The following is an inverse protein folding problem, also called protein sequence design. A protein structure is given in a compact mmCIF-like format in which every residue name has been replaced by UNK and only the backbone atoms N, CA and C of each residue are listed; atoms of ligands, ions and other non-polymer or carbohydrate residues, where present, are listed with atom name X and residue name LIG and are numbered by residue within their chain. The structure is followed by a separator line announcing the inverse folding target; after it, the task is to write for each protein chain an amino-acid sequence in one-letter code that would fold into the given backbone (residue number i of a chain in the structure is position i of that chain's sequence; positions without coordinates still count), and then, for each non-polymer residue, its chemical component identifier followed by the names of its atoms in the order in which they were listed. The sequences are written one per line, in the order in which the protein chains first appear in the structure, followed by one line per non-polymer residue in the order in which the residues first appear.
data_IF_293413195432
#
_entry.id   IF_293413195432
#
_cell.length_a   1.000
_cell.length_b   1.000
_cell.length_c   1.000
_cell.angle_alpha   90.00
_cell.angle_beta   90.00
_cell.angle_gamma   90.00
#
_symmetry.space_group_name_H-M   'P 1'
#
loop_
_entity.id
_entity.type
_entity.pdbx_description
1 polymer ?
#
# COMPACT_ATOMS: atom_id res chain seq x y z
N UNK A 1 11.70 -3.92 11.85
CA UNK A 1 11.94 -3.51 10.52
C UNK A 1 11.63 -1.99 10.54
N UNK A 2 10.35 -1.82 11.31
CA UNK A 2 9.03 -0.93 11.33
C UNK A 2 9.79 0.48 11.74
N UNK A 3 10.47 0.74 12.74
CA UNK A 3 10.71 2.04 13.21
C UNK A 3 12.30 2.70 12.18
N UNK A 4 12.79 1.43 11.49
CA UNK A 4 13.49 2.31 10.33
C UNK A 4 12.45 2.75 9.11
N UNK A 5 11.45 1.84 8.84
CA UNK A 5 10.50 2.16 8.08
C UNK A 5 9.70 4.03 8.22
N UNK A 6 9.46 4.27 9.19
CA UNK A 6 9.09 5.15 9.84
C UNK A 6 10.08 6.43 9.58
N UNK A 7 11.62 5.57 10.28
CA UNK A 7 12.57 6.92 10.17
C UNK A 7 12.87 7.32 8.67
N UNK A 8 12.91 6.34 7.44
CA UNK A 8 13.41 6.15 6.78
C UNK A 8 12.02 6.92 5.68
N UNK A 9 11.68 7.68 5.97
CA UNK A 9 10.12 8.37 5.05
C UNK A 9 9.25 7.25 4.48
N UNK A 10 8.88 6.23 5.33
CA UNK A 10 7.96 5.36 4.74
C UNK A 10 8.70 4.54 3.75
N UNK A 11 9.87 4.43 3.15
CA UNK A 11 10.02 3.71 2.31
C UNK A 11 10.09 2.10 2.17
N UNK A 12 9.44 1.42 1.19
CA UNK A 12 9.18 0.61 1.04
C UNK A 12 10.07 -0.94 2.12
N UNK A 13 9.35 -1.75 3.00
CA UNK A 13 10.83 -2.30 3.73
C UNK A 13 11.51 -3.29 3.05
N UNK A 14 10.97 -4.02 1.87
CA UNK A 14 12.38 -4.61 1.31
C UNK A 14 13.56 -3.45 1.39
N UNK A 15 13.37 -2.71 0.31
CA UNK A 15 14.41 -1.65 0.28
C UNK A 15 15.03 -1.26 1.87
N UNK A 16 14.72 -1.10 2.97
CA UNK A 16 14.76 -0.57 4.11
C UNK A 16 16.02 -1.84 4.77
N UNK A 17 15.38 -3.05 4.64
CA UNK A 17 16.30 -4.09 4.51
C UNK A 17 17.29 -3.75 4.46
N UNK A 18 17.37 -3.65 2.51
CA UNK A 18 18.70 -3.73 2.21
C UNK A 18 19.88 -2.96 2.44
N UNK A 19 19.12 -1.28 2.74
CA UNK A 19 20.38 -0.59 3.34
C UNK A 19 20.69 -0.97 4.34
N UNK A 20 19.67 -1.31 5.79
CA UNK A 20 19.97 -1.79 6.97
C UNK A 20 21.48 -2.56 6.88
N UNK A 21 21.08 -4.08 6.02
CA UNK A 21 22.03 -4.74 5.98
C UNK A 21 23.21 -4.10 5.28
N UNK A 22 23.08 -3.22 4.34
CA UNK A 22 24.32 -2.80 4.07
C UNK A 22 25.48 -2.29 4.78
N UNK A 23 24.85 -1.63 5.88
CA UNK A 23 25.45 -0.57 7.53
C UNK A 23 25.78 -1.60 8.28
N UNK A 24 25.91 -3.03 7.89
CA UNK A 24 25.82 -3.79 9.16
C UNK A 24 24.87 -3.84 10.21
N UNK A 25 23.79 -3.36 9.96
CA UNK A 25 22.79 -3.35 11.17
C UNK A 25 21.64 -4.70 10.78
N UNK A 26 21.86 -5.56 11.43
CA UNK A 26 21.08 -6.69 12.06
C UNK A 26 19.61 -6.32 12.72
N UNK A 27 18.37 -6.32 11.55
CA UNK A 27 17.01 -6.39 12.32
C UNK A 27 16.50 -7.35 11.92
N UNK A 28 15.76 -8.23 12.94
CA UNK A 28 14.65 -9.08 12.61
C UNK A 28 13.43 -8.30 12.11
N UNK A 29 13.19 -8.86 11.17
CA UNK A 29 11.83 -8.46 10.30
C UNK A 29 10.91 -9.51 10.37
N UNK A 30 10.42 -8.88 11.23
CA UNK A 30 8.74 -9.39 11.39
C UNK A 30 7.94 -8.12 10.81
N UNK A 31 7.11 -8.88 9.93
CA UNK A 31 6.30 -7.94 9.04
C UNK A 31 5.17 -7.24 9.92
N UNK A 32 5.22 -6.23 10.06
CA UNK A 32 4.84 -5.57 10.87
C UNK A 32 3.69 -4.65 10.04
N UNK A 33 2.49 -4.82 10.04
CA UNK A 33 1.70 -3.74 9.47
C UNK A 33 2.10 -2.21 9.66
N UNK A 34 1.78 -0.99 8.78
CA UNK A 34 1.58 0.04 8.95
C UNK A 34 0.58 0.74 8.18
N UNK A 35 0.05 1.80 9.33
CA UNK A 35 -1.30 2.46 9.17
C UNK A 35 -0.54 3.31 7.76
N UNK A 36 0.30 4.23 8.32
CA UNK A 36 0.65 5.32 7.35
C UNK A 36 0.63 5.28 5.94
N UNK A 37 1.12 4.22 5.79
CA UNK A 37 1.51 2.79 4.66
C UNK A 37 0.17 2.95 3.70
N UNK A 38 -0.74 1.92 4.43
CA UNK A 38 -2.29 1.74 3.64
C UNK A 38 -2.95 3.19 3.82
N UNK A 39 -2.84 4.02 4.64
CA UNK A 39 -4.17 4.91 4.22
C UNK A 39 -3.77 6.03 3.46
N UNK A 40 -2.16 6.09 3.32
CA UNK A 40 -1.58 7.64 2.45
C UNK A 40 -0.83 6.52 0.73
N UNK A 41 -0.44 5.19 1.16
CA UNK A 41 -0.02 5.09 -0.59
C UNK A 41 -0.79 3.92 -0.73
N UNK A 42 -1.42 3.02 -0.09
CA UNK A 42 -2.35 1.90 -1.01
C UNK A 42 -3.26 2.27 -2.18
N UNK A 43 -3.03 1.74 -2.82
CA UNK A 43 -3.37 2.06 -4.11
C UNK A 43 -5.28 1.49 -3.69
N UNK A 44 -5.92 2.76 -4.57
CA UNK A 44 -7.78 2.49 -4.56
C UNK A 44 -7.63 1.46 -5.25
N UNK A 45 -8.51 0.40 -5.21
CA UNK A 45 -9.40 -0.71 -5.87
C UNK A 45 -9.79 0.31 -6.73
N UNK A 46 -10.38 -0.10 -7.96
CA UNK A 46 -11.76 -0.08 -9.09
C UNK A 46 -12.55 -0.32 -8.62
N UNK A 47 -13.53 0.15 -8.84
CA UNK A 47 -14.87 -0.05 -8.74
C UNK A 47 -15.38 -1.15 -9.63
N UNK A 48 -15.94 -1.99 -9.25
CA UNK A 48 -16.52 -3.18 -10.14
C UNK A 48 -17.19 -2.53 -11.34
N UNK A 49 -17.15 -3.06 -12.60
CA UNK A 49 -18.34 -2.91 -13.14
C UNK A 49 -19.24 -2.99 -12.88
N UNK A 50 -20.32 -2.52 -13.18
CA UNK A 50 -21.82 -2.55 -13.23
C UNK A 50 -22.18 -4.15 -14.29
N UNK A 51 -22.74 -4.94 -13.03
CA UNK A 51 -23.23 -6.01 -14.02
C UNK A 51 -24.44 -5.89 -15.52
N UNK A 52 -25.85 -4.85 -14.98
CA UNK A 52 -26.18 -4.09 -15.71
C UNK A 52 -25.66 -2.65 -16.47
N UNK A 53 -25.40 -2.40 -17.22
CA UNK A 53 -25.09 -0.66 -18.04
C UNK A 53 -26.17 -0.53 -18.92
N UNK A 54 -26.85 0.47 -18.78
CA UNK A 54 -28.01 0.85 -19.89
C UNK A 54 -27.05 1.48 -21.14
N UNK A 55 -27.87 1.14 -22.11
CA UNK A 55 -27.54 1.07 -23.28
C UNK A 55 -27.93 2.20 -24.08
N UNK A 56 -28.93 2.49 -23.78
CA UNK A 56 -30.03 3.87 -24.39
C UNK A 56 -30.51 4.77 -23.21
N UNK A 57 -30.72 5.83 -23.31
CA UNK A 57 -31.28 6.82 -22.41
C UNK A 57 -32.59 6.46 -21.79
N UNK A 58 -33.00 7.16 -20.25
CA UNK A 58 -33.77 6.48 -19.77
C UNK A 58 -33.98 5.34 -19.17
N UNK A 59 -33.15 4.10 -19.23
CA UNK A 59 -33.09 2.99 -19.14
C UNK A 59 -32.10 2.77 -17.74
N UNK A 60 -32.48 3.81 -16.57
CA UNK A 60 -31.97 3.90 -15.37
C UNK A 60 -32.39 5.14 -15.20
N UNK A 61 -32.75 5.08 -13.79
CA UNK A 61 -33.35 6.08 -12.84
C UNK A 61 -32.97 5.57 -11.12
N UNK A 62 -32.12 6.17 -10.83
CA UNK A 62 -32.01 5.96 -9.28
C UNK A 62 -32.28 6.49 -8.30
#
# INVERSE_FOLDING_TARGET
LQLWHERLCHQNKQHVQQVLNNHGIKVHAQEQFCTGCVLGKHHRESFQSRKYRPRAPGKLIH
#
